data_IF_564800980517
#
_entry.id   IF_564800980517
#
_cell.length_a   1.000
_cell.length_b   1.000
_cell.length_c   1.000
_cell.angle_alpha   90.00
_cell.angle_beta   90.00
_cell.angle_gamma   90.00
#
_symmetry.space_group_name_H-M   'P 1'
#
loop_
_entity.id
_entity.type
_entity.pdbx_description
1 polymer ?
#
# COMPACT_ATOMS: atom_id res chain seq x y z
N UNK A 1 -6.81 -6.85 13.06
CA UNK A 1 -5.38 -7.66 12.53
C UNK A 1 -5.00 -8.09 11.38
N UNK A 2 -3.82 -7.93 11.09
CA UNK A 2 -2.84 -8.64 10.50
C UNK A 2 -1.92 -9.66 10.76
N UNK A 3 -1.69 -10.88 9.85
CA UNK A 3 -0.84 -11.94 10.94
C UNK A 3 -0.11 -12.49 9.34
N UNK A 4 1.15 -13.49 9.72
CA UNK A 4 2.01 -13.77 8.97
C UNK A 4 0.99 -15.26 8.23
N UNK A 5 0.16 -16.20 9.10
CA UNK A 5 -0.60 -17.21 8.79
C UNK A 5 -1.99 -16.81 7.57
N UNK A 6 -2.36 -15.25 7.50
CA UNK A 6 -3.56 -14.88 6.72
C UNK A 6 -2.48 -14.28 5.52
N UNK A 7 -0.97 -14.64 5.00
CA UNK A 7 -0.36 -13.65 4.53
C UNK A 7 -0.31 -12.10 4.54
N UNK A 8 -0.88 -11.72 6.09
CA UNK A 8 -0.75 -9.96 6.07
C UNK A 8 -2.19 -9.82 5.53
N UNK A 9 -2.59 -10.53 5.16
CA UNK A 9 -4.01 -9.81 4.64
C UNK A 9 -5.07 -9.21 6.15
N UNK A 10 -5.68 -8.22 5.98
CA UNK A 10 -7.04 -7.62 7.30
C UNK A 10 -7.32 -8.72 7.31
N UNK A 11 -7.88 -9.02 9.13
CA UNK A 11 -9.31 -9.93 9.24
C UNK A 11 -10.61 -9.25 9.45
N UNK A 12 -11.04 -9.21 8.50
CA UNK A 12 -12.41 -8.12 8.18
C UNK A 12 -13.54 -8.59 9.46
N UNK A 13 -12.99 -9.61 10.10
CA UNK A 13 -14.28 -10.03 11.58
C UNK A 13 -13.73 -8.92 12.52
N UNK A 14 -12.17 -9.04 12.55
CA UNK A 14 -11.74 -7.36 13.13
C UNK A 14 -11.91 -6.25 13.28
N UNK A 15 -11.45 -6.30 11.89
CA UNK A 15 -12.22 -4.78 11.67
C UNK A 15 -13.75 -4.47 11.68
N UNK A 16 -14.66 -5.17 11.33
CA UNK A 16 -16.11 -4.93 11.83
C UNK A 16 -16.43 -5.08 13.53
N UNK A 17 -16.06 -5.92 14.26
CA UNK A 17 -15.71 -5.41 15.59
C UNK A 17 -15.33 -4.05 16.67
N UNK A 18 -14.53 -3.44 15.81
CA UNK A 18 -13.65 -2.39 15.94
C UNK A 18 -14.45 -0.66 14.89
N UNK A 19 -15.45 -1.13 14.28
CA UNK A 19 -16.10 0.15 13.73
C UNK A 19 -17.09 0.32 14.64
N UNK A 20 -17.32 1.56 15.20
CA UNK A 20 -18.44 2.59 15.61
C UNK A 20 -19.10 3.65 15.83
N UNK A 21 -19.68 4.25 15.72
CA UNK A 21 -20.64 5.21 15.30
C UNK A 21 -19.72 6.53 15.15
N UNK A 22 -18.61 6.40 15.52
CA UNK A 22 -17.68 7.88 15.25
C UNK A 22 -16.46 6.85 13.90
N UNK A 23 -16.90 5.88 13.24
CA UNK A 23 -15.83 5.57 12.71
C UNK A 23 -16.11 6.08 11.08
N UNK A 24 -15.39 6.93 10.91
CA UNK A 24 -15.72 7.71 9.18
C UNK A 24 -15.40 7.46 7.79
N UNK A 25 -14.02 6.45 8.05
CA UNK A 25 -13.51 6.09 7.31
C UNK A 25 -12.48 4.55 7.22
N UNK A 26 -12.19 3.80 6.47
CA UNK A 26 -11.19 2.74 6.46
C UNK A 26 -10.29 3.49 5.48
N UNK A 27 -9.30 2.95 6.49
CA UNK A 27 -7.26 2.89 5.25
C UNK A 27 -6.95 2.03 4.61
N UNK A 28 -6.64 2.03 3.77
CA UNK A 28 -5.83 0.90 3.52
C UNK A 28 -5.03 1.24 2.54
N UNK A 29 -3.97 -0.06 2.73
CA UNK A 29 -2.55 0.97 1.93
C UNK A 29 -1.77 -0.65 0.97
N UNK A 30 -2.07 -0.64 -0.43
CA UNK A 30 -2.83 -1.70 -1.05
C UNK A 30 -1.67 -1.16 -2.26
N UNK A 31 -0.58 -2.02 -3.01
CA UNK A 31 0.34 -3.26 -2.31
C UNK A 31 1.00 -2.81 -0.49
N UNK A 32 1.07 -3.46 0.14
CA UNK A 32 1.11 -3.28 1.61
C UNK A 32 2.77 -3.08 1.63
N UNK A 33 2.47 -1.88 2.83
CA UNK A 33 3.82 -1.38 3.38
C UNK A 33 3.66 -1.57 4.95
N UNK A 34 4.38 -2.53 5.74
CA UNK A 34 5.82 -2.89 5.21
C UNK A 34 5.63 -4.44 4.62
N UNK A 35 4.42 -4.81 4.58
CA UNK A 35 4.46 -6.22 4.23
C UNK A 35 4.56 -7.20 2.92
N UNK A 36 5.17 -6.20 1.94
CA UNK A 36 5.07 -6.53 0.64
C UNK A 36 3.50 -7.26 -0.33
N UNK A 37 2.69 -7.63 1.24
CA UNK A 37 0.90 -8.10 0.55
C UNK A 37 0.33 -7.50 -0.61
N UNK A 38 0.21 -8.40 -1.21
CA UNK A 38 -1.16 -7.71 -2.15
C UNK A 38 -1.95 -8.66 -1.59
N UNK A 39 -3.44 -7.28 -1.64
CA UNK A 39 -4.76 -7.87 -1.06
C UNK A 39 -5.17 -8.32 -2.32
N UNK A 40 -6.04 -9.89 -2.50
CA UNK A 40 -6.79 -10.40 -3.43
C UNK A 40 -8.17 -9.50 -3.69
N UNK A 41 -8.67 -9.44 -4.75
CA UNK A 41 -10.38 -8.82 -5.33
C UNK A 41 -11.06 -9.33 -4.19
N UNK A 42 -10.88 -10.35 -3.46
CA UNK A 42 -12.40 -10.76 -3.12
C UNK A 42 -11.84 -10.27 -1.20
N UNK A 43 -10.80 -10.10 -0.84
CA UNK A 43 -10.35 -9.54 0.86
C UNK A 43 -10.51 -8.11 0.13
N UNK A 44 -10.82 -7.18 -0.98
CA UNK A 44 -10.99 -5.75 -1.75
C UNK A 44 -12.67 -5.49 -1.70
N UNK A 45 -13.74 -6.60 -1.88
CA UNK A 45 -14.26 -6.55 -2.03
C UNK A 45 -14.92 -6.98 -0.95
N UNK A 46 -15.03 -7.75 -0.16
CA UNK A 46 -15.28 -7.28 1.53
C UNK A 46 -14.94 -6.09 2.24
N UNK A 47 -13.86 -5.89 2.29
CA UNK A 47 -13.81 -4.30 2.62
C UNK A 47 -14.83 -2.87 2.00
N UNK A 48 -14.67 -3.09 0.94
CA UNK A 48 -15.87 -2.76 0.21
C UNK A 48 -17.57 -2.94 0.47
N UNK A 49 -17.68 -4.06 1.11
CA UNK A 49 -18.92 -4.26 1.61
C UNK A 49 -19.19 -4.10 2.99
N UNK A 50 -18.54 -3.80 4.13
CA UNK A 50 -17.93 -3.33 4.99
C UNK A 50 -17.88 -2.00 5.22
N UNK A 51 -17.34 -0.96 4.44
CA UNK A 51 -17.93 -0.14 4.15
C UNK A 51 -18.88 0.52 3.61
N UNK A 52 -19.65 -0.13 2.66
CA UNK A 52 -21.15 0.18 2.52
C UNK A 52 -22.01 -0.05 3.13
N UNK A 53 -21.72 -1.15 4.06
CA UNK A 53 -22.76 -1.31 5.17
C UNK A 53 -22.80 -0.38 6.79
N UNK A 54 -21.66 0.07 6.50
CA UNK A 54 -21.58 1.64 7.77
C UNK A 54 -21.18 2.94 7.09
N UNK A 55 -21.48 3.17 5.62
CA UNK A 55 -20.96 4.04 4.88
C UNK A 55 -20.00 5.20 4.91
N UNK A 56 -19.19 4.53 5.36
CA UNK A 56 -17.60 5.10 5.17
C UNK A 56 -16.91 5.21 3.98
N UNK A 57 -16.07 6.50 4.21
CA UNK A 57 -15.32 6.68 3.15
C UNK A 57 -14.09 5.57 2.99
N UNK A 58 -13.61 5.28 1.86
CA UNK A 58 -12.40 4.68 2.19
C UNK A 58 -11.29 5.27 1.51
N UNK A 59 -9.97 5.63 1.72
CA UNK A 59 -8.61 5.94 1.65
C UNK A 59 -7.76 4.95 1.31
N UNK A 60 -7.23 5.25 0.04
CA UNK A 60 -6.57 3.99 -0.43
C UNK A 60 -5.16 4.15 -0.86
N UNK A 61 -3.76 3.91 -0.22
CA UNK A 61 -2.72 4.49 -1.07
C UNK A 61 -2.54 3.36 -1.56
N UNK A 62 -2.21 3.15 -3.12
CA UNK A 62 -1.79 2.75 -3.78
C UNK A 62 -0.85 2.98 -4.40
N UNK A 63 0.18 4.00 -4.00
CA UNK A 63 1.83 3.82 -4.58
C UNK A 63 2.61 2.95 -4.94
N UNK A 64 2.42 1.50 -4.37
CA UNK A 64 2.76 0.30 -5.10
C UNK A 64 1.90 -0.49 -6.29
N UNK A 65 1.33 0.15 -7.05
CA UNK A 65 0.20 -0.76 -8.06
C UNK A 65 0.83 -1.03 -8.85
N UNK A 66 2.07 -0.76 -9.19
CA UNK A 66 3.05 -0.74 -10.42
C UNK A 66 4.57 -1.68 -9.88
N UNK A 67 4.34 -2.25 -8.96
CA UNK A 67 5.34 -3.21 -8.31
C UNK A 67 4.83 -4.27 -8.00
N UNK A 68 4.17 -5.12 -9.17
CA UNK A 68 3.57 -6.61 -8.74
C UNK A 68 4.40 -7.85 -9.49
N UNK A 69 4.10 -8.54 -8.63
CA UNK A 69 5.32 -9.49 -8.87
C UNK A 69 4.99 -10.94 -9.47
N UNK A 70 4.97 -12.08 -9.85
CA UNK A 70 4.44 -13.19 -10.17
C UNK A 70 3.23 -13.07 -11.30
N UNK A 71 3.28 -12.24 -12.15
CA UNK A 71 2.05 -12.37 -12.85
C UNK A 71 0.80 -11.86 -12.10
N UNK A 72 1.26 -11.63 -11.37
CA UNK A 72 -0.16 -10.94 -10.54
C UNK A 72 -0.89 -9.72 -10.76
N UNK A 73 -2.02 -9.15 -10.45
CA UNK A 73 -2.21 -7.85 -10.61
C UNK A 73 -2.87 -6.68 -9.85
N UNK A 74 -2.30 -5.74 -10.09
CA UNK A 74 -3.14 -5.09 -8.75
C UNK A 74 -4.70 -4.31 -9.14
N UNK A 75 -5.70 -4.56 -8.13
CA UNK A 75 -6.80 -3.74 -8.63
C UNK A 75 -7.19 -2.93 -7.52
N UNK A 76 -7.74 -1.44 -7.99
CA UNK A 76 -7.93 -0.36 -7.37
C UNK A 76 -9.06 -0.66 -6.60
N UNK A 77 -8.96 -0.67 -5.38
CA UNK A 77 -10.50 -0.93 -4.26
C UNK A 77 -11.38 0.05 -4.70
N UNK A 78 -11.22 1.44 -5.93
CA UNK A 78 -12.07 2.17 -5.75
C UNK A 78 -12.55 1.95 -7.18
N UNK A 79 -12.20 0.98 -7.68
CA UNK A 79 -13.08 0.45 -9.03
C UNK A 79 -14.13 -0.80 -9.14
N UNK A 80 -14.04 -1.05 -7.29
CA UNK A 80 -14.95 -1.97 -7.01
C UNK A 80 -16.18 -1.40 -6.16
N UNK A 81 -15.96 -0.12 -6.03
CA UNK A 81 -16.51 0.80 -5.09
C UNK A 81 -17.17 1.73 -5.77
N UNK A 82 -18.23 1.98 -6.75
CA UNK A 82 -18.64 3.16 -7.85
C UNK A 82 -19.44 4.17 -7.07
N UNK A 83 -20.31 3.16 -6.10
CA UNK A 83 -21.36 3.63 -4.80
C UNK A 83 -20.85 4.59 -3.96
N UNK A 84 -20.05 4.42 -3.33
CA UNK A 84 -18.95 4.71 -2.32
C UNK A 84 -17.90 5.94 -2.58
N UNK A 85 -17.77 6.99 -1.70
CA UNK A 85 -16.97 7.94 -2.02
C UNK A 85 -15.12 7.44 -1.38
N UNK A 86 -14.46 7.30 -2.89
CA UNK A 86 -13.52 6.80 -2.48
C UNK A 86 -12.07 8.01 -3.16
N UNK A 87 -11.39 7.80 -2.00
CA UNK A 87 -9.87 8.45 -2.29
C UNK A 87 -8.73 7.90 -2.47
N UNK A 88 -8.43 8.04 -3.60
CA UNK A 88 -7.14 6.78 -4.32
C UNK A 88 -5.64 7.82 -3.92
N UNK A 89 -4.59 7.34 -3.57
CA UNK A 89 -3.50 7.93 -3.88
C UNK A 89 -2.32 7.35 -4.48
N UNK A 90 -1.75 7.98 -5.04
CA UNK A 90 -0.68 7.50 -5.90
C UNK A 90 0.56 8.52 -6.54
N UNK A 91 1.77 8.44 -6.84
CA UNK A 91 2.40 8.96 -7.14
C UNK A 91 4.04 8.24 -7.92
N UNK A 92 4.94 8.97 -8.51
CA UNK A 92 6.14 8.45 -9.18
C UNK A 92 7.49 8.09 -8.32
N UNK A 93 7.14 8.58 -7.12
CA UNK A 93 8.36 8.21 -5.41
C UNK A 93 8.67 6.51 -6.13
N UNK A 94 7.72 5.43 -6.25
CA UNK A 94 7.85 3.68 -6.21
C UNK A 94 8.20 3.29 -7.28
N UNK A 95 6.65 3.57 -8.87
CA UNK A 95 6.79 2.83 -9.60
C UNK A 95 7.67 3.27 -10.63
N UNK A 96 8.46 5.11 -10.62
CA UNK A 96 9.53 5.25 -11.60
C UNK A 96 10.51 5.67 -10.79
N UNK A 97 11.06 5.04 -9.44
CA UNK A 97 12.21 5.55 -8.41
C UNK A 97 12.10 7.00 -8.15
N UNK A 98 11.68 7.90 -8.34
CA UNK A 98 11.67 9.38 -8.55
C UNK A 98 11.41 9.62 -7.05
N UNK A 99 11.70 9.06 -6.27
CA UNK A 99 11.11 9.52 -4.83
C UNK A 99 11.40 11.00 -4.69
N UNK A 100 12.55 11.39 -5.01
CA UNK A 100 13.60 12.93 -4.57
C UNK A 100 12.44 14.15 -5.56
N UNK A 101 11.80 13.55 -6.35
CA UNK A 101 11.01 14.83 -7.43
C UNK A 101 9.84 15.17 -6.84
N UNK A 102 9.46 14.51 -5.56
CA UNK A 102 8.50 14.89 -4.83
C UNK A 102 6.71 15.30 -5.37
N UNK A 103 7.04 14.14 -5.68
CA UNK A 103 5.27 14.19 -6.70
C UNK A 103 4.38 12.61 -6.43
N UNK A 104 2.64 13.64 -6.44
CA UNK A 104 2.19 12.71 -6.26
C UNK A 104 0.85 13.11 -6.51
N UNK A 105 -0.39 12.40 -6.33
CA UNK A 105 -1.44 12.73 -6.99
C UNK A 105 -2.69 12.17 -6.14
N UNK A 106 -4.38 12.81 -5.94
CA UNK A 106 -5.26 11.98 -5.33
C UNK A 106 -6.32 12.17 -6.39
N UNK A 107 -6.96 11.14 -6.23
CA UNK A 107 -8.14 10.86 -7.29
C UNK A 107 -9.36 10.75 -6.73
N UNK A 108 -10.37 11.72 -6.92
CA UNK A 108 -11.47 11.39 -5.79
C UNK A 108 -12.85 10.89 -6.75
N UNK A 109 -13.13 9.52 -6.31
CA UNK A 109 -14.11 8.68 -7.03
C UNK A 109 -15.41 8.38 -6.51
N UNK A 110 -16.06 7.38 -7.38
CA UNK A 110 -17.52 7.00 -6.84
C UNK A 110 -18.10 8.53 -6.69
N UNK A 111 -19.37 8.20 -5.31
CA UNK A 111 -20.50 9.42 -4.48
C UNK A 111 -19.53 10.21 -4.02
N UNK A 112 -19.46 11.46 -5.15
CA UNK A 112 -19.30 12.69 -4.48
C UNK A 112 -19.95 13.68 -4.25
N UNK A 113 -21.16 13.31 -4.24
CA UNK A 113 -22.53 14.13 -3.19
C UNK A 113 -22.21 13.73 -1.97
N UNK A 114 -22.16 12.71 -1.66
CA UNK A 114 -21.88 12.45 0.26
C UNK A 114 -20.60 13.63 0.73
N UNK A 115 -19.87 13.79 0.14
CA UNK A 115 -18.52 13.94 0.37
C UNK A 115 -18.19 15.65 -0.24
N UNK A 116 -19.34 16.54 -0.60
CA UNK A 116 -19.32 18.15 -0.95
C UNK A 116 -18.17 18.78 0.00
N UNK A 117 -18.85 18.87 1.52
CA UNK A 117 -17.65 19.78 1.98
C UNK A 117 -16.66 19.07 2.82
N UNK A 118 -15.94 18.10 2.42
CA UNK A 118 -14.74 17.38 2.24
C UNK A 118 -13.78 17.81 1.01
N UNK A 119 -14.88 18.03 -0.03
CA UNK A 119 -13.85 18.49 -1.18
C UNK A 119 -13.92 20.14 -1.38
N UNK A 120 -14.75 20.89 -0.58
CA UNK A 120 -14.75 21.89 -0.81
C UNK A 120 -13.27 22.14 0.20
N UNK A 121 -12.94 21.70 1.46
CA UNK A 121 -11.98 21.70 2.56
C UNK A 121 -10.37 21.17 1.63
N UNK A 122 -10.72 20.24 0.77
CA UNK A 122 -9.41 19.78 -0.25
C UNK A 122 -8.91 21.27 -0.99
N UNK A 123 -9.82 22.05 -1.60
CA UNK A 123 -10.24 22.60 -2.45
C UNK A 123 -9.31 23.61 -1.25
N UNK A 124 -9.79 24.53 -0.61
CA UNK A 124 -9.55 25.82 0.45
C UNK A 124 -7.98 25.44 0.92
N UNK A 125 -7.54 24.05 1.06
CA UNK A 125 -6.05 23.73 1.82
C UNK A 125 -5.18 23.88 0.30
N UNK A 126 -5.61 23.51 -0.64
CA UNK A 126 -4.90 23.63 -2.25
C UNK A 126 -4.56 24.85 -2.31
N UNK A 127 -5.28 25.92 -2.06
CA UNK A 127 -5.51 27.42 -2.55
C UNK A 127 -4.49 27.97 -1.59
N UNK A 128 -4.48 27.47 -0.30
CA UNK A 128 -3.50 27.49 0.73
C UNK A 128 -2.10 27.70 0.31
N UNK A 129 -1.78 26.57 0.29
CA UNK A 129 -0.15 25.76 -0.60
C UNK A 129 0.14 26.59 -1.72
N UNK A 130 -0.94 27.12 -2.73
CA UNK A 130 -0.61 27.75 -3.89
C UNK A 130 -0.20 26.59 -5.20
N UNK A 131 1.23 27.17 -5.35
CA UNK A 131 1.54 26.42 -6.41
C UNK A 131 2.68 25.09 -5.72
N UNK A 132 2.80 23.85 -6.03
CA UNK A 132 3.00 22.71 -6.13
C UNK A 132 4.60 23.04 -6.75
N UNK A 133 5.26 21.80 -6.85
CA UNK A 133 6.43 21.50 -7.62
C UNK A 133 6.23 21.74 -9.50
N UNK A 134 6.02 22.80 -9.43
CA UNK A 134 5.70 22.79 -11.10
C UNK A 134 6.98 21.85 -12.11
N UNK A 135 7.88 21.62 -12.24
CA UNK A 135 9.02 20.82 -12.57
C UNK A 135 8.75 19.46 -12.97
N UNK A 136 8.35 19.41 -11.67
CA UNK A 136 7.94 17.66 -11.31
C UNK A 136 6.96 17.55 -11.59
N UNK A 137 5.57 17.89 -11.78
CA UNK A 137 4.42 18.22 -12.37
C UNK A 137 4.83 17.82 -13.59
N UNK A 138 5.46 18.62 -14.77
CA UNK A 138 5.58 18.39 -15.74
C UNK A 138 6.14 17.42 -16.67
N UNK A 139 6.66 16.71 -15.65
CA UNK A 139 6.49 14.88 -15.85
C UNK A 139 6.21 14.04 -16.04
N UNK A 140 5.13 14.30 -15.22
CA UNK A 140 3.75 13.49 -14.76
C UNK A 140 3.25 12.42 -16.32
N UNK A 141 3.29 12.99 -17.25
CA UNK A 141 2.10 12.47 -18.24
C UNK A 141 3.62 11.70 -19.19
N UNK A 142 4.24 12.69 -19.35
CA UNK A 142 6.00 11.78 -19.78
C UNK A 142 6.13 10.61 -18.96
N UNK A 143 6.03 10.45 -18.20
CA UNK A 143 6.30 9.48 -16.95
C UNK A 143 5.38 8.29 -17.25
N UNK A 144 4.16 8.72 -17.06
CA UNK A 144 3.33 7.95 -17.15
C UNK A 144 2.54 7.52 -18.55
N UNK A 145 2.93 7.80 -19.77
CA UNK A 145 3.17 7.70 -20.94
C UNK A 145 3.82 7.03 -21.09
N UNK A 146 5.02 7.25 -21.10
CA UNK A 146 6.31 6.84 -21.77
C UNK A 146 6.47 5.26 -20.95
N UNK A 147 8.01 4.72 -21.36
CA UNK A 147 8.25 3.30 -21.26
C UNK A 147 8.59 2.90 -19.47
N UNK A 148 7.66 2.24 -19.32
CA UNK A 148 7.37 1.70 -17.85
C UNK A 148 8.81 0.60 -17.37
N UNK A 149 10.19 1.08 -17.50
CA UNK A 149 10.93 0.78 -16.86
C UNK A 149 11.04 0.13 -15.69
N UNK A 150 9.89 -0.17 -14.64
CA UNK A 150 9.54 -0.68 -13.46
C UNK A 150 9.33 -2.17 -13.66
N UNK A 151 8.70 -2.44 -14.96
CA UNK A 151 8.38 -3.75 -15.34
C UNK A 151 9.57 -4.39 -15.67
N UNK A 152 10.85 -3.99 -16.05
CA UNK A 152 11.86 -4.53 -15.89
C UNK A 152 12.27 -5.13 -14.76
N UNK A 153 12.11 -4.47 -13.84
CA UNK A 153 12.14 -4.85 -11.99
C UNK A 153 11.86 -6.10 -11.78
N UNK A 154 10.73 -5.93 -12.13
CA UNK A 154 9.57 -6.79 -11.19
C UNK A 154 9.65 -8.27 -11.97
N UNK A 155 10.51 -9.04 -13.10
CA UNK A 155 10.39 -9.87 -13.71
C UNK A 155 11.65 -11.08 -13.25
N UNK A 156 11.57 -12.22 -13.67
CA UNK A 156 12.57 -13.43 -13.31
C UNK A 156 13.75 -12.21 -14.33
N UNK A 157 14.90 -12.36 -13.43
CA UNK A 157 16.55 -11.21 -13.87
C UNK A 157 16.56 -10.14 -13.63
N UNK A 158 15.14 -9.69 -12.65
CA UNK A 158 14.79 -8.27 -12.95
C UNK A 158 15.61 -7.71 -11.46
N UNK A 159 16.39 -6.22 -11.54
CA UNK A 159 16.92 -6.53 -10.18
C UNK A 159 15.70 -6.46 -8.83
N UNK A 160 14.54 -6.25 -8.62
CA UNK A 160 14.07 -5.88 -7.82
C UNK A 160 13.36 -7.49 -7.32
N UNK A 161 12.89 -8.25 -8.03
CA UNK A 161 12.89 -9.88 -8.06
C UNK A 161 14.03 -10.64 -7.85
N UNK A 162 14.98 -10.75 -8.16
CA UNK A 162 16.03 -11.51 -7.55
C UNK A 162 16.40 -11.32 -6.03
N UNK A 163 16.48 -9.47 -6.05
CA UNK A 163 17.14 -9.58 -4.96
C UNK A 163 15.80 -10.08 -3.87
N UNK A 164 14.46 -10.14 -3.97
CA UNK A 164 13.42 -10.42 -3.26
C UNK A 164 13.73 -11.89 -2.88
N UNK A 165 13.84 -12.64 -4.18
CA UNK A 165 14.01 -14.17 -3.92
C UNK A 165 15.23 -14.75 -3.23
N UNK A 166 16.16 -13.82 -3.83
CA UNK A 166 17.47 -13.80 -2.90
C UNK A 166 17.19 -13.52 -0.59
N UNK A 167 16.60 -12.71 -0.76
CA UNK A 167 16.57 -12.35 0.68
C UNK A 167 15.37 -13.21 1.04
N UNK A 168 14.41 -13.66 0.38
CA UNK A 168 13.87 -14.31 1.22
C UNK A 168 14.08 -15.83 1.77
N UNK A 169 14.98 -16.22 0.52
CA UNK A 169 15.73 -17.69 0.85
C UNK A 169 16.48 -17.58 2.54
N UNK A 170 17.53 -16.17 2.24
CA UNK A 170 18.30 -16.31 3.03
C UNK A 170 17.78 -15.53 4.53
N UNK A 171 16.49 -15.36 4.83
CA UNK A 171 15.33 -15.37 5.69
C UNK A 171 15.30 -16.96 6.46
N UNK A 172 15.08 -17.41 5.27
CA UNK A 172 14.38 -18.60 5.92
C UNK A 172 15.32 -19.89 5.53
N UNK A 173 16.60 -19.29 5.44
CA UNK A 173 17.78 -20.47 5.90
C UNK A 173 17.72 -20.24 7.67
N UNK A 174 17.68 -19.05 8.08
CA UNK A 174 18.20 -18.95 9.29
C UNK A 174 16.59 -19.39 10.61
N UNK A 175 17.13 -20.38 11.05
CA UNK A 175 16.49 -21.01 12.44
C UNK A 175 15.52 -20.15 13.15
N UNK A 176 14.50 -19.84 13.44
CA UNK A 176 13.89 -19.25 14.27
C UNK A 176 14.05 -17.74 13.73
N UNK A 177 13.70 -17.14 12.46
CA UNK A 177 13.25 -16.56 11.22
C UNK A 177 12.12 -16.94 10.17
N UNK A 178 11.23 -16.62 10.43
CA UNK A 178 10.12 -17.06 9.37
C UNK A 178 9.50 -15.40 7.89
N UNK A 179 9.32 -15.83 7.21
CA UNK A 179 8.72 -14.67 6.19
C UNK A 179 7.40 -15.03 5.18
N UNK A 180 6.80 -14.49 4.98
CA UNK A 180 5.82 -14.55 3.95
C UNK A 180 6.40 -13.59 2.94
N UNK A 181 6.51 -14.51 1.48
CA UNK A 181 7.02 -14.29 -0.06
C UNK A 181 6.29 -12.75 -0.22
N UNK A 182 6.52 -11.89 -0.17
CA UNK A 182 6.15 -10.35 -0.85
C UNK A 182 6.14 -10.42 -2.33
N UNK A 183 4.68 -10.44 -2.93
CA UNK A 183 4.04 -10.56 -4.01
C UNK A 183 4.03 -8.85 -4.48
N UNK A 184 4.14 -7.79 -3.82
CA UNK A 184 4.49 -6.77 -3.94
C UNK A 184 5.36 -5.53 -3.77
N UNK A 185 5.41 -4.61 -3.58
CA UNK A 185 6.52 -3.48 -3.55
C UNK A 185 7.67 -3.84 -3.54
N UNK A 186 8.29 -3.44 -2.18
CA UNK A 186 9.72 -4.06 -2.37
C UNK A 186 10.56 -4.23 -0.79
N UNK A 187 9.28 -4.52 0.10
CA UNK A 187 9.51 -5.04 1.51
C UNK A 187 9.07 -6.61 1.71
N UNK A 188 9.94 -6.86 2.84
CA UNK A 188 9.95 -7.80 3.40
C UNK A 188 9.37 -7.82 4.84
N UNK A 189 8.43 -8.63 5.69
CA UNK A 189 8.21 -8.35 7.35
C UNK A 189 8.74 -9.62 7.62
N UNK A 190 10.01 -10.05 7.80
CA UNK A 190 10.05 -11.40 8.84
C UNK A 190 9.71 -11.23 10.00
N UNK A 191 9.75 -12.62 10.51
CA UNK A 191 9.06 -12.54 12.19
C UNK A 191 10.83 -13.29 12.49
N UNK A 192 10.44 -12.63 13.79
CA UNK A 192 11.69 -13.37 14.61
C UNK A 192 11.39 -14.31 16.33
N UNK A 193 11.82 -15.10 16.20
CA UNK A 193 11.45 -16.15 16.97
C UNK A 193 12.28 -15.40 18.73
N UNK A 194 11.50 -14.50 19.44
CA UNK A 194 12.50 -13.52 20.35
C UNK A 194 12.78 -14.92 21.56
N UNK A 195 12.39 -15.22 21.56
CA UNK A 195 12.95 -16.55 22.87
C UNK A 195 14.61 -17.37 22.09
N UNK A 196 14.22 -17.66 20.72
CA UNK A 196 15.60 -18.17 20.59
C UNK A 196 16.70 -17.42 20.39
N UNK A 197 16.33 -15.88 19.83
CA UNK A 197 17.10 -15.16 20.14
C UNK A 197 17.55 -14.16 21.81
N UNK A 198 17.01 -14.79 22.64
CA UNK A 198 16.79 -13.95 23.47
C UNK A 198 16.76 -12.28 23.64
N UNK A 199 15.48 -12.04 22.94
CA UNK A 199 15.49 -10.46 22.67
C UNK A 199 14.53 -10.24 23.87
N UNK A 200 14.71 -9.61 24.56
CA UNK A 200 13.70 -8.74 25.62
C UNK A 200 13.03 -7.67 25.47
N UNK A 201 13.68 -6.77 24.15
CA UNK A 201 13.82 -5.33 24.11
C UNK A 201 13.81 -5.09 22.14
N UNK A 202 13.18 -5.10 21.67
CA UNK A 202 12.93 -4.46 20.50
C UNK A 202 13.84 -3.67 19.72
N UNK A 203 13.65 -2.17 20.78
CA UNK A 203 14.57 -0.94 20.40
C UNK A 203 16.03 -1.33 20.54
N UNK A 204 16.28 -2.33 21.91
CA UNK A 204 17.86 -2.83 22.16
C UNK A 204 18.03 -3.31 20.95
N UNK A 205 17.64 -4.44 20.72
CA UNK A 205 17.41 -5.27 18.98
C UNK A 205 17.82 -4.70 17.78
N UNK A 206 16.92 -3.31 17.57
CA UNK A 206 17.42 -2.49 16.51
C UNK A 206 18.92 -2.12 16.48
N UNK A 207 19.07 -1.09 17.80
CA UNK A 207 20.02 -0.33 17.82
C UNK A 207 20.95 -1.29 17.46
N UNK A 208 21.24 -2.73 17.99
CA UNK A 208 22.55 -3.80 18.09
C UNK A 208 22.64 -4.06 16.68
N UNK A 209 21.84 -3.83 15.70
CA UNK A 209 21.45 -4.40 14.73
C UNK A 209 22.45 -3.25 13.37
N UNK A 210 22.24 -2.22 14.09
CA UNK A 210 22.98 -0.71 13.00
C UNK A 210 24.68 -0.91 13.58
#
# INVERSE_FOLDING_TARGET
ICDEQSEWYPDIDDMRKKITDRTKAIVIINPNNPTGALYPKEVLQQIVDLAREHQLIIFSDEIYDRLVMDGLEHVSIASLAPDLFCVTFSGLSKSHMIAGFRIGWMILSGNKAIAKDYIEGLKMLSNMRLCSNVPAQSVVQTALGGHQSVNDYIVPGGRIYEQREYVYKAFCDIPGITAVKPKAAFYMFPKIDTKKFNITNDEKFALDLL
#
